data_IF_441168356365
#
_entry.id   IF_441168356365
#
_cell.length_a   1.000
_cell.length_b   1.000
_cell.length_c   1.000
_cell.angle_alpha   90.00
_cell.angle_beta   90.00
_cell.angle_gamma   90.00
#
_symmetry.space_group_name_H-M   'P 1'
#
loop_
_entity.id
_entity.type
_entity.pdbx_description
1 polymer ?
#
# COMPACT_ATOMS: atom_id res chain seq x y z
N UNK A 1 -10.39 -8.28 16.28
CA UNK A 1 -10.83 -8.38 17.50
C UNK A 1 -11.46 -6.38 17.52
N UNK A 2 -12.46 -5.94 18.46
CA UNK A 2 -12.99 -4.84 18.76
C UNK A 2 -12.46 -4.23 20.45
N UNK A 3 -11.84 -3.11 20.10
CA UNK A 3 -11.11 -2.59 21.54
C UNK A 3 -12.03 -0.73 21.50
N UNK A 4 -11.62 -0.41 22.40
CA UNK A 4 -11.64 0.77 23.08
C UNK A 4 -11.42 2.15 22.00
N UNK A 5 -10.48 1.79 21.56
CA UNK A 5 -9.29 2.60 20.60
C UNK A 5 -10.12 2.16 19.27
N UNK A 6 -10.50 0.99 18.89
CA UNK A 6 -11.28 1.25 17.55
C UNK A 6 -12.50 2.20 17.33
N UNK A 7 -13.43 1.79 18.43
CA UNK A 7 -14.04 3.24 18.51
C UNK A 7 -13.90 4.64 18.55
N UNK A 8 -12.90 5.08 19.40
CA UNK A 8 -12.28 6.42 19.41
C UNK A 8 -11.65 6.61 17.79
N UNK A 9 -11.00 5.80 17.15
CA UNK A 9 -10.61 5.38 15.42
C UNK A 9 -11.79 5.69 14.53
N UNK A 10 -12.93 5.07 14.49
CA UNK A 10 -13.79 5.37 14.29
C UNK A 10 -14.07 6.38 13.94
N UNK A 11 -14.35 7.20 15.28
CA UNK A 11 -15.39 8.72 15.50
C UNK A 11 -14.19 9.58 14.65
N UNK A 12 -13.10 9.21 14.23
CA UNK A 12 -11.87 10.39 13.36
C UNK A 12 -12.21 9.74 11.74
N UNK A 13 -12.90 9.30 10.89
CA UNK A 13 -12.92 8.97 9.96
C UNK A 13 -12.32 9.70 8.87
N UNK A 14 -12.97 11.33 8.58
CA UNK A 14 -12.92 11.74 8.22
C UNK A 14 -11.56 12.71 8.19
N UNK A 15 -11.04 12.48 9.28
CA UNK A 15 -9.32 13.01 9.78
C UNK A 15 -8.44 12.05 9.16
N UNK A 16 -8.64 10.58 8.93
CA UNK A 16 -7.86 9.79 8.87
C UNK A 16 -7.91 9.65 6.91
N UNK A 17 -9.04 10.04 6.71
CA UNK A 17 -9.23 9.75 5.37
C UNK A 17 -8.29 10.90 4.82
N UNK A 18 -8.52 12.41 5.54
CA UNK A 18 -7.48 13.64 4.51
C UNK A 18 -5.93 13.37 5.13
N UNK A 19 -5.82 12.61 6.25
CA UNK A 19 -4.17 12.01 6.86
C UNK A 19 -3.31 11.20 5.30
N UNK A 20 -4.50 9.94 5.18
CA UNK A 20 -3.92 9.26 3.95
C UNK A 20 -4.19 9.34 2.37
N UNK A 21 -4.99 10.39 2.26
CA UNK A 21 -4.51 11.05 0.81
C UNK A 21 -3.40 12.23 1.35
N UNK A 22 -3.12 12.91 2.07
CA UNK A 22 -1.57 13.80 2.49
C UNK A 22 -0.41 12.99 2.30
N UNK A 23 -0.58 11.96 2.83
CA UNK A 23 0.38 10.81 2.86
C UNK A 23 0.77 10.43 1.75
N UNK A 24 -0.14 10.07 1.04
CA UNK A 24 0.03 9.41 -0.75
C UNK A 24 0.25 10.40 -1.62
N UNK A 25 -0.11 11.55 -0.99
CA UNK A 25 0.28 12.84 -2.21
C UNK A 25 1.74 13.04 -2.23
N UNK A 26 2.12 13.36 -0.93
CA UNK A 26 3.69 14.13 -0.54
C UNK A 26 4.15 12.73 -0.80
N UNK A 27 4.03 11.54 -0.56
CA UNK A 27 4.95 10.55 0.18
C UNK A 27 5.32 9.18 -0.41
N UNK A 28 4.34 9.11 -1.99
CA UNK A 28 4.47 8.53 -3.08
C UNK A 28 5.49 8.46 -4.04
N UNK A 29 6.67 8.20 -4.22
CA UNK A 29 7.73 8.49 -4.96
C UNK A 29 8.07 7.27 -6.19
N UNK A 30 8.82 8.10 -7.04
CA UNK A 30 9.01 7.07 -7.83
C UNK A 30 9.73 5.95 -7.30
N UNK A 31 10.53 5.95 -6.68
CA UNK A 31 11.55 4.95 -6.15
C UNK A 31 10.91 4.08 -5.10
N UNK A 32 9.56 4.88 -4.79
CA UNK A 32 9.23 4.24 -2.92
C UNK A 32 7.81 4.78 -3.31
N UNK A 33 7.28 3.96 -4.14
CA UNK A 33 5.72 4.34 -4.83
C UNK A 33 4.56 3.87 -3.50
N UNK A 34 3.89 4.12 -3.03
CA UNK A 34 2.14 4.05 -2.38
C UNK A 34 1.28 2.72 -3.44
N UNK A 35 1.02 1.58 -2.82
CA UNK A 35 0.34 0.83 -3.46
C UNK A 35 -1.26 1.14 -2.77
N UNK A 36 -2.21 1.13 -3.11
CA UNK A 36 -3.84 1.23 -2.44
C UNK A 36 -4.13 0.14 -2.92
N UNK A 37 -4.81 -0.84 -1.75
CA UNK A 37 -5.60 -2.01 -1.99
C UNK A 37 -6.64 -1.77 -1.49
N UNK A 38 -7.97 -2.29 -2.52
CA UNK A 38 -8.97 -2.30 -1.90
C UNK A 38 -9.06 -3.49 -0.95
N UNK A 39 -9.95 -3.66 0.15
CA UNK A 39 -9.75 -4.01 1.39
C UNK A 39 -11.14 -4.88 1.26
N UNK A 40 -12.15 -4.52 1.04
CA UNK A 40 -13.65 -5.17 1.14
C UNK A 40 -14.00 -6.57 0.94
N UNK A 41 -13.51 -6.88 -0.35
CA UNK A 41 -13.21 -8.38 -0.50
C UNK A 41 -11.83 -8.90 -0.72
N UNK A 42 -11.67 -9.57 0.56
CA UNK A 42 -10.24 -10.30 1.06
C UNK A 42 -9.57 -10.88 0.64
N UNK A 43 -10.14 -11.62 -0.20
CA UNK A 43 -9.46 -12.71 -1.59
C UNK A 43 -8.64 -12.08 -2.51
N UNK A 44 -9.79 -10.87 -2.89
CA UNK A 44 -9.10 -9.76 -4.04
C UNK A 44 -8.14 -8.98 -3.41
N UNK A 45 -8.22 -8.17 -2.29
CA UNK A 45 -7.08 -7.74 -1.85
C UNK A 45 -5.85 -8.59 -1.42
N UNK A 46 -5.94 -10.00 -0.49
CA UNK A 46 -4.63 -10.97 -0.63
C UNK A 46 -3.90 -11.23 -1.91
N UNK A 47 -4.43 -11.47 -2.76
CA UNK A 47 -4.15 -11.84 -4.30
C UNK A 47 -3.54 -10.62 -5.33
N UNK A 48 -3.72 -9.21 -5.23
CA UNK A 48 -3.15 -8.30 -5.45
C UNK A 48 -1.75 -7.59 -4.44
N UNK A 49 -2.48 -7.65 -3.34
CA UNK A 49 -1.00 -7.73 -2.61
C UNK A 49 0.48 -8.37 -3.35
N UNK A 50 0.15 -9.67 -2.98
CA UNK A 50 1.15 -11.12 -3.66
C UNK A 50 1.55 -10.42 -5.02
N UNK A 51 0.70 -10.04 -5.89
CA UNK A 51 1.07 -9.78 -7.45
C UNK A 51 1.82 -8.64 -7.54
N UNK A 52 1.43 -7.23 -6.69
CA UNK A 52 2.80 -6.48 -6.31
C UNK A 52 3.75 -6.45 -5.87
N UNK A 53 3.89 -7.82 -5.52
CA UNK A 53 5.51 -7.67 -4.45
C UNK A 53 6.07 -8.05 -5.77
N UNK A 54 5.28 -9.58 -6.09
CA UNK A 54 6.42 -10.35 -6.90
C UNK A 54 6.84 -9.33 -8.37
N UNK A 55 5.72 -8.76 -9.07
CA UNK A 55 5.96 -8.05 -10.11
C UNK A 55 7.26 -6.73 -9.98
N UNK A 56 7.30 -6.37 -8.43
CA UNK A 56 8.23 -5.49 -8.28
C UNK A 56 9.74 -5.80 -8.05
N UNK A 57 9.58 -7.01 -7.44
CA UNK A 57 10.49 -8.20 -7.19
C UNK A 57 11.72 -8.64 -8.67
N UNK A 58 10.55 -8.56 -9.68
CA UNK A 58 10.97 -9.13 -10.57
C UNK A 58 11.45 -8.19 -11.54
N UNK A 59 10.81 -6.83 -11.32
CA UNK A 59 11.22 -5.45 -12.23
C UNK A 59 12.73 -5.29 -11.96
N UNK A 60 13.12 -5.39 -10.52
CA UNK A 60 13.88 -5.15 -9.46
C UNK A 60 15.11 -5.97 -9.55
N UNK A 61 15.13 -7.07 -9.92
CA UNK A 61 15.65 -8.22 -10.50
C UNK A 61 16.32 -8.16 -12.07
N UNK A 62 15.70 -7.73 -12.72
CA UNK A 62 15.78 -7.63 -14.05
C UNK A 62 16.67 -5.94 -14.58
N UNK A 63 16.29 -4.71 -13.85
CA UNK A 63 16.91 -3.95 -13.61
C UNK A 63 18.78 -4.09 -12.91
N UNK A 64 18.48 -4.88 -11.98
CA UNK A 64 20.45 -5.52 -11.82
C UNK A 64 20.77 -6.39 -12.93
N UNK A 65 19.71 -7.59 -13.04
CA UNK A 65 20.51 -8.33 -14.44
C UNK A 65 21.15 -7.18 -15.41
N UNK A 66 20.70 -6.43 -15.96
CA UNK A 66 21.00 -5.65 -17.30
C UNK A 66 22.17 -4.90 -16.73
N UNK A 67 22.21 -3.99 -15.19
CA UNK A 67 23.62 -3.75 -14.63
C UNK A 67 24.77 -4.57 -15.22
N UNK A 68 24.62 -5.52 -15.13
CA UNK A 68 25.53 -6.34 -14.52
C UNK A 68 26.36 -7.53 -16.00
N UNK A 69 25.93 -6.80 -17.19
CA UNK A 69 26.74 -6.56 -18.57
C UNK A 69 26.92 -5.74 -19.40
#
# INVERSE_FOLDING_TARGET
KITDEDWRNRDRWDAYTQAVNDMVARTSTEYAPWTLVPSEDKRFGRVMVLETVCDRLAAALEAAGHQAG
#
